data_IF_965243103142
#
_entry.id   IF_965243103142
#
_cell.length_a   1.000
_cell.length_b   1.000
_cell.length_c   1.000
_cell.angle_alpha   90.00
_cell.angle_beta   90.00
_cell.angle_gamma   90.00
#
_symmetry.space_group_name_H-M   'P 1'
#
loop_
_entity.id
_entity.type
_entity.pdbx_description
1 polymer ?
#
# COMPACT_ATOMS: atom_id res chain seq x y z
N UNK A 1 -11.63 -33.20 -34.42
CA UNK A 1 -10.35 -32.34 -33.76
C UNK A 1 -9.73 -32.70 -33.11
N UNK A 2 -8.26 -32.82 -33.36
CA UNK A 2 -7.58 -33.21 -32.90
C UNK A 2 -6.96 -32.63 -31.33
N UNK A 3 -6.42 -33.27 -30.56
CA UNK A 3 -6.19 -33.05 -29.11
C UNK A 3 -5.41 -31.79 -29.02
N UNK A 4 -4.74 -31.80 -29.94
CA UNK A 4 -3.25 -30.62 -29.91
C UNK A 4 -4.63 -29.31 -30.08
N UNK A 5 -5.42 -28.80 -30.68
CA UNK A 5 -6.25 -27.85 -30.75
C UNK A 5 -6.85 -27.39 -29.56
N UNK A 6 -7.38 -28.88 -28.61
CA UNK A 6 -8.19 -28.15 -27.28
C UNK A 6 -6.90 -27.67 -26.17
N UNK A 7 -5.67 -28.75 -26.39
CA UNK A 7 -5.06 -27.83 -25.26
C UNK A 7 -4.41 -26.68 -25.28
N UNK A 8 -3.90 -25.86 -26.84
CA UNK A 8 -3.84 -24.56 -27.59
C UNK A 8 -4.77 -23.68 -26.47
N UNK A 9 -6.32 -23.90 -26.86
CA UNK A 9 -7.06 -23.48 -26.85
C UNK A 9 -7.32 -22.90 -24.75
N UNK A 10 -6.97 -24.08 -24.12
CA UNK A 10 -7.15 -24.42 -22.33
C UNK A 10 -5.64 -23.21 -22.52
N UNK A 11 -4.57 -23.68 -22.94
CA UNK A 11 -3.43 -22.88 -22.63
C UNK A 11 -3.57 -20.93 -22.75
N UNK A 12 -4.27 -20.41 -23.69
CA UNK A 12 -4.86 -19.57 -23.65
C UNK A 12 -5.55 -18.82 -22.83
N UNK A 13 -6.59 -19.52 -22.71
CA UNK A 13 -7.54 -19.17 -21.75
C UNK A 13 -6.83 -18.73 -20.02
N UNK A 14 -6.08 -19.54 -19.87
CA UNK A 14 -5.26 -19.84 -18.44
C UNK A 14 -4.32 -18.64 -18.64
N UNK A 15 -3.86 -18.00 -19.68
CA UNK A 15 -2.59 -17.48 -19.90
C UNK A 15 -3.60 -15.74 -19.64
N UNK A 16 -4.95 -15.72 -20.34
CA UNK A 16 -5.92 -14.12 -19.98
C UNK A 16 -6.21 -14.51 -18.84
N UNK A 17 -6.61 -15.57 -18.07
CA UNK A 17 -6.48 -15.61 -16.67
C UNK A 17 -5.87 -14.59 -15.45
N UNK A 18 -4.36 -15.30 -15.93
CA UNK A 18 -3.49 -14.45 -15.13
C UNK A 18 -3.25 -13.43 -15.19
N UNK A 19 -3.37 -12.66 -16.40
CA UNK A 19 -3.06 -11.32 -16.58
C UNK A 19 -4.56 -10.46 -16.33
N UNK A 20 -5.29 -10.95 -15.82
CA UNK A 20 -6.39 -10.51 -15.02
C UNK A 20 -6.17 -10.39 -13.49
N UNK A 21 -5.87 -11.47 -13.34
CA UNK A 21 -5.56 -11.24 -11.64
C UNK A 21 -4.00 -10.56 -11.25
N UNK A 22 -3.04 -10.62 -12.23
CA UNK A 22 -2.06 -9.40 -11.87
C UNK A 22 -2.49 -7.88 -12.10
N UNK A 23 -3.58 -7.97 -12.79
CA UNK A 23 -4.10 -5.97 -12.96
C UNK A 23 -4.71 -6.28 -11.57
N UNK A 24 -5.40 -7.38 -10.99
CA UNK A 24 -6.77 -6.92 -10.14
C UNK A 24 -5.69 -7.01 -8.43
N UNK A 25 -4.70 -7.69 -8.20
CA UNK A 25 -3.88 -7.31 -7.34
C UNK A 25 -3.09 -6.29 -7.24
N UNK A 26 -2.56 -5.56 -8.51
CA UNK A 26 -2.06 -4.12 -8.41
C UNK A 26 -2.88 -3.24 -8.17
N UNK A 27 -4.25 -3.24 -8.74
CA UNK A 27 -4.99 -2.24 -8.40
C UNK A 27 -5.41 -2.41 -6.80
N UNK A 28 -5.66 -3.80 -6.26
CA UNK A 28 -5.89 -3.49 -4.80
C UNK A 28 -4.68 -2.95 -3.63
N UNK A 29 -3.42 -3.68 -4.33
CA UNK A 29 -2.03 -2.50 -3.54
C UNK A 29 -2.32 -1.55 -3.96
N UNK A 30 -2.79 -0.99 -4.59
CA UNK A 30 -2.75 0.77 -4.89
C UNK A 30 -3.98 1.44 -4.25
N UNK A 31 -4.90 0.51 -4.30
CA UNK A 31 -5.75 0.84 -3.25
C UNK A 31 -5.42 1.41 -1.67
N UNK A 32 -5.01 0.00 -1.29
CA UNK A 32 -4.20 0.44 -0.08
C UNK A 32 -3.24 1.04 0.57
N UNK A 33 -2.44 1.29 -0.40
CA UNK A 33 -1.53 2.35 -0.42
C UNK A 33 -1.87 3.67 0.21
N UNK A 34 -2.97 3.85 -0.53
CA UNK A 34 -3.66 5.39 -0.86
C UNK A 34 -4.92 5.69 0.48
N UNK A 35 -4.76 3.95 1.14
CA UNK A 35 -6.25 4.45 2.23
C UNK A 35 -4.82 4.35 3.51
N UNK A 36 -3.66 3.67 3.45
CA UNK A 36 -2.81 4.25 4.50
C UNK A 36 -2.34 5.80 5.02
N UNK A 37 -2.23 6.27 3.40
CA UNK A 37 -2.55 7.60 3.44
C UNK A 37 -2.86 8.61 4.18
N UNK A 38 -4.04 8.42 3.72
CA UNK A 38 -5.68 8.78 4.66
C UNK A 38 -5.92 8.39 6.38
N UNK A 39 -5.01 7.61 6.57
CA UNK A 39 -5.39 7.77 8.18
C UNK A 39 -4.91 8.75 8.97
N UNK A 40 -5.51 8.85 10.34
CA UNK A 40 -5.13 9.76 10.97
C UNK A 40 -4.11 9.54 12.07
N UNK A 41 -3.33 10.52 12.37
CA UNK A 41 -1.95 10.10 13.27
C UNK A 41 -2.57 9.79 14.69
N UNK A 42 -1.79 8.96 14.75
CA UNK A 42 -2.32 7.88 16.22
C UNK A 42 -0.78 7.47 16.55
N UNK A 43 -0.52 8.51 18.19
CA UNK A 43 0.60 7.89 19.34
C UNK A 43 0.87 6.50 19.45
N UNK A 44 -0.28 6.14 19.77
CA UNK A 44 0.18 4.52 20.50
C UNK A 44 -0.50 4.82 21.72
N UNK A 45 0.00 4.01 22.74
CA UNK A 45 -0.59 3.54 24.36
C UNK A 45 0.36 3.29 24.93
N UNK A 46 1.81 3.26 24.55
CA UNK A 46 2.76 2.78 25.40
C UNK A 46 3.35 4.18 26.06
N UNK A 47 4.47 4.10 27.01
CA UNK A 47 5.34 5.10 27.69
C UNK A 47 6.71 5.68 26.74
N UNK A 48 6.89 4.68 26.20
CA UNK A 48 8.06 4.94 25.29
C UNK A 48 7.92 6.45 24.26
N UNK A 49 8.74 7.47 23.66
CA UNK A 49 8.53 8.23 22.69
C UNK A 49 9.78 7.82 21.47
N UNK A 50 9.51 8.12 20.55
CA UNK A 50 10.61 7.80 19.38
C UNK A 50 9.65 8.89 18.37
N UNK A 51 10.88 9.85 18.17
CA UNK A 51 10.40 10.33 16.32
C UNK A 51 9.43 9.47 15.37
N UNK A 52 8.59 9.31 14.47
CA UNK A 52 8.16 8.77 13.70
C UNK A 52 7.87 9.70 12.41
N UNK A 53 7.16 9.64 11.37
CA UNK A 53 6.47 10.22 10.62
C UNK A 53 5.21 9.82 9.83
N UNK A 54 4.33 10.78 9.59
CA UNK A 54 2.93 10.42 9.42
C UNK A 54 2.73 11.19 7.72
N UNK A 55 2.07 10.83 6.87
CA UNK A 55 1.82 11.61 5.89
C UNK A 55 0.54 12.53 6.17
N UNK A 56 0.18 13.88 6.10
CA UNK A 56 -1.12 14.68 6.35
C UNK A 56 -1.94 14.82 5.36
N UNK A 57 -2.61 14.15 5.40
CA UNK A 57 -3.59 14.05 3.76
C UNK A 57 -4.12 15.44 3.36
N UNK A 58 -4.48 16.00 4.38
CA UNK A 58 -5.08 17.81 4.80
C UNK A 58 -4.61 18.72 3.84
N UNK A 59 -2.77 18.46 4.50
CA UNK A 59 -2.04 19.33 3.97
C UNK A 59 -0.56 19.01 2.87
N UNK A 60 -1.15 17.73 2.42
CA UNK A 60 -0.50 16.92 1.91
C UNK A 60 0.99 17.29 1.84
N UNK A 61 1.70 16.59 2.90
CA UNK A 61 2.74 16.77 3.73
C UNK A 61 3.03 15.37 4.73
N UNK A 62 4.38 15.49 5.03
CA UNK A 62 5.01 14.50 5.78
C UNK A 62 5.15 15.13 6.75
N UNK A 63 4.38 15.17 8.12
CA UNK A 63 5.02 15.58 9.35
C UNK A 63 5.43 14.32 10.28
N UNK A 64 6.32 15.78 11.46
CA UNK A 64 7.10 14.32 12.62
C UNK A 64 5.78 14.56 13.62
N UNK A 65 5.90 13.38 14.45
CA UNK A 65 5.27 12.79 15.17
C UNK A 65 6.29 11.99 16.02
N UNK A 66 5.98 12.54 17.62
CA UNK A 66 6.15 11.39 18.47
C UNK A 66 5.52 9.93 18.72
N UNK A 67 6.03 8.79 18.05
CA UNK A 67 5.30 7.40 18.20
C UNK A 67 5.47 6.74 19.70
N UNK A 68 4.37 6.15 20.43
CA UNK A 68 5.08 5.47 21.84
C UNK A 68 5.73 4.02 21.41
N UNK A 69 5.63 3.29 20.22
CA UNK A 69 6.58 2.16 19.79
C UNK A 69 5.49 1.00 19.96
N UNK A 70 4.35 1.39 20.57
CA UNK A 70 3.40 0.03 20.62
C UNK A 70 2.29 0.73 19.79
N UNK A 71 0.98 -0.20 19.29
CA UNK A 71 -0.21 0.33 18.78
C UNK A 71 -0.07 1.27 17.63
N UNK A 72 -1.15 2.34 17.27
CA UNK A 72 -0.92 3.15 15.86
C UNK A 72 -1.53 2.51 15.12
N UNK A 73 -1.11 3.42 13.83
CA UNK A 73 -1.44 2.56 12.57
C UNK A 73 -0.65 2.25 11.47
N UNK A 74 -0.97 2.01 10.35
CA UNK A 74 0.17 1.83 9.26
C UNK A 74 1.01 3.14 8.93
N UNK A 75 -0.41 4.29 9.18
CA UNK A 75 0.51 5.65 8.47
C UNK A 75 1.44 6.29 9.40
N UNK A 76 2.44 5.84 9.36
CA UNK A 76 3.69 5.49 9.76
C UNK A 76 4.73 4.97 9.52
N UNK A 77 6.15 5.98 9.99
CA UNK A 77 7.19 5.92 8.51
C UNK A 77 8.25 6.26 9.38
N UNK A 78 9.58 5.46 9.26
CA UNK A 78 10.92 5.80 9.77
C UNK A 78 11.77 7.15 9.64
N UNK A 79 11.59 7.41 8.14
CA UNK A 79 12.28 8.77 8.10
C UNK A 79 10.92 9.48 7.33
N UNK A 80 11.05 11.07 6.91
CA UNK A 80 10.57 11.57 6.14
C UNK A 80 10.22 11.10 4.59
N UNK A 81 11.49 11.08 4.26
CA UNK A 81 12.18 9.96 2.63
C UNK A 81 11.16 8.88 2.38
N UNK A 82 10.71 8.32 3.33
CA UNK A 82 10.14 7.11 3.32
C UNK A 82 8.62 7.57 3.25
N UNK A 83 8.47 8.42 4.08
CA UNK A 83 6.99 8.75 3.63
C UNK A 83 6.24 9.72 2.56
N UNK A 84 7.44 10.19 2.11
CA UNK A 84 7.08 10.84 1.06
C UNK A 84 7.14 10.14 -0.76
N UNK A 85 7.97 9.28 -0.14
CA UNK A 85 8.11 8.01 -1.66
C UNK A 85 7.09 7.10 -1.46
N UNK A 86 5.82 6.68 -0.10
CA UNK A 86 5.41 5.96 -0.29
C UNK A 86 3.58 7.27 -0.38
N UNK A 87 3.73 8.34 -0.02
CA UNK A 87 2.17 8.98 0.00
C UNK A 87 2.53 10.19 -0.88
N UNK A 88 3.67 10.95 -1.32
CA UNK A 88 3.82 11.81 -1.90
C UNK A 88 3.84 11.37 -3.30
N UNK A 89 2.65 10.61 -3.82
CA UNK A 89 2.89 10.13 -5.79
C UNK A 89 1.42 10.63 -6.16
N UNK A 90 1.88 10.66 -7.62
CA UNK A 90 0.61 11.35 -8.53
C UNK A 90 -0.87 10.18 -8.59
N UNK A 91 -1.53 10.62 -7.35
CA UNK A 91 -2.66 9.21 -7.62
C UNK A 91 -3.67 10.32 -8.31
#
# INVERSE_FOLDING_TARGET
>A
MSRWAVCLVILALILECHCYLDEYDEYMKFKHERDICKMPVRHGNCRAKAYSWYYDFKNKTCVRFLYSLCGGNSNRFITKAECEEFCLKDW
#
